data_IF_207432937635
#
_entry.id   IF_207432937635
#
_cell.length_a   1.000
_cell.length_b   1.000
_cell.length_c   1.000
_cell.angle_alpha   90.00
_cell.angle_beta   90.00
_cell.angle_gamma   90.00
#
_symmetry.space_group_name_H-M   'P 1'
#
loop_
_entity.id
_entity.type
_entity.pdbx_description
1 polymer ?
#
# COMPACT_ATOMS: atom_id res chain seq x y z
N UNK A 1 -5.15 41.79 35.53
CA UNK A 1 -3.68 40.90 35.14
C UNK A 1 -4.26 39.48 34.31
N UNK A 2 -5.66 39.10 34.63
CA UNK A 2 -5.89 37.83 34.11
C UNK A 2 -6.44 37.97 32.87
N UNK A 3 -6.50 38.70 31.98
CA UNK A 3 -6.98 39.28 30.67
C UNK A 3 -5.85 39.15 29.47
N UNK A 4 -4.92 39.48 30.27
CA UNK A 4 -3.48 39.07 28.85
C UNK A 4 -2.93 37.85 29.25
N UNK A 5 -3.43 37.07 29.94
CA UNK A 5 -2.54 35.27 30.06
C UNK A 5 -3.80 34.94 29.32
N UNK A 6 -4.97 34.85 28.96
CA UNK A 6 -5.87 34.28 28.03
C UNK A 6 -5.57 34.67 26.67
N UNK A 7 -4.94 35.65 25.96
CA UNK A 7 -5.16 36.27 25.02
C UNK A 7 -3.92 36.20 24.67
N UNK A 8 -2.65 35.30 25.53
CA UNK A 8 -1.51 34.94 25.00
C UNK A 8 -1.81 33.56 24.31
N UNK A 9 -2.85 32.41 25.07
CA UNK A 9 -2.95 31.52 25.33
C UNK A 9 -3.61 30.84 24.07
N UNK A 10 -4.56 32.00 23.62
CA UNK A 10 -5.49 32.09 22.27
C UNK A 10 -5.09 31.69 21.05
N UNK A 11 -3.62 33.09 21.16
CA UNK A 11 -3.01 33.24 20.07
C UNK A 11 -2.16 32.15 20.10
N UNK A 12 -1.31 31.53 20.77
CA UNK A 12 -0.88 30.38 20.58
C UNK A 12 -1.60 28.98 20.19
N UNK A 13 -3.02 28.95 20.67
CA UNK A 13 -3.96 27.47 20.30
C UNK A 13 -4.06 28.19 18.68
N UNK A 14 -4.63 29.22 18.35
CA UNK A 14 -4.67 29.62 17.03
C UNK A 14 -3.80 29.48 15.87
N UNK A 15 -2.79 29.86 16.41
CA UNK A 15 -1.79 29.70 15.75
C UNK A 15 -1.06 27.82 15.62
N UNK A 16 -1.02 27.66 16.40
CA UNK A 16 -0.60 25.77 16.64
C UNK A 16 -1.66 25.29 15.89
N UNK A 17 -3.05 25.58 15.59
CA UNK A 17 -4.06 25.09 15.02
C UNK A 17 -3.85 24.73 13.29
N UNK A 18 -3.70 26.71 12.95
CA UNK A 18 -3.39 27.22 11.37
C UNK A 18 -2.07 26.06 10.92
N UNK A 19 -1.39 26.00 11.96
CA UNK A 19 0.05 25.31 11.25
C UNK A 19 -0.33 23.96 11.22
N UNK A 20 -1.05 23.34 12.35
CA UNK A 20 -1.38 21.92 11.66
C UNK A 20 -2.11 21.56 10.75
N UNK A 21 -3.42 22.52 10.19
CA UNK A 21 -4.10 22.39 9.29
C UNK A 21 -3.18 22.59 7.83
N UNK A 22 -2.57 23.16 8.05
CA UNK A 22 -0.99 23.90 6.76
C UNK A 22 -0.63 22.86 6.61
N UNK A 23 0.21 22.28 7.64
CA UNK A 23 1.18 20.50 7.58
C UNK A 23 0.13 19.81 7.06
N UNK A 24 -1.28 19.19 7.60
CA UNK A 24 -2.09 18.26 6.73
C UNK A 24 -2.36 18.74 5.55
N UNK A 25 -2.46 20.08 4.78
CA UNK A 25 -2.71 20.20 3.89
C UNK A 25 -1.68 19.68 2.93
N UNK A 26 -0.70 20.29 3.09
CA UNK A 26 0.22 20.35 2.53
C UNK A 26 0.91 19.07 2.13
N UNK A 27 1.00 18.11 3.30
CA UNK A 27 1.19 16.48 2.62
C UNK A 27 0.12 16.07 2.03
N UNK A 28 -1.50 16.09 1.63
CA UNK A 28 -2.03 15.82 0.91
C UNK A 28 -1.50 16.15 -0.49
N UNK A 29 -1.28 17.66 -0.76
CA UNK A 29 -0.98 17.92 -2.38
C UNK A 29 0.42 17.86 -2.48
N UNK A 30 1.16 17.30 -1.66
CA UNK A 30 2.46 16.62 -2.29
C UNK A 30 2.34 14.86 -2.66
N UNK A 31 1.24 14.30 -1.69
CA UNK A 31 0.57 12.98 -2.19
C UNK A 31 0.27 12.89 -3.56
N UNK A 32 -0.68 13.80 -3.83
CA UNK A 32 -1.29 13.90 -4.79
C UNK A 32 -0.41 14.09 -5.86
N UNK A 33 0.34 15.07 -5.59
CA UNK A 33 1.30 15.63 -6.33
C UNK A 33 2.39 14.25 -7.25
N UNK A 34 2.71 13.62 -6.25
CA UNK A 34 3.48 12.52 -6.26
C UNK A 34 2.26 11.36 -6.82
N UNK A 35 1.77 10.78 -7.09
CA UNK A 35 0.52 10.02 -7.42
C UNK A 35 0.49 10.58 -8.84
N UNK A 36 0.13 11.68 -9.02
CA UNK A 36 -0.48 12.32 -10.29
C UNK A 36 1.17 11.84 -10.79
N UNK A 37 2.53 12.62 -10.65
CA UNK A 37 3.72 12.44 -11.49
C UNK A 37 3.70 10.44 -11.75
N UNK A 38 3.43 10.01 -10.80
CA UNK A 38 3.35 8.42 -11.25
C UNK A 38 2.74 7.63 -12.60
N UNK A 39 1.39 8.47 -12.92
CA UNK A 39 0.34 8.50 -13.49
C UNK A 39 1.08 9.09 -15.17
N UNK A 40 1.23 10.09 -15.04
CA UNK A 40 2.10 10.56 -15.67
C UNK A 40 3.69 9.82 -16.38
N UNK A 41 4.26 9.44 -15.27
CA UNK A 41 5.66 8.48 -16.15
C UNK A 41 4.75 7.49 -17.02
N UNK A 42 4.15 6.50 -16.08
CA UNK A 42 3.57 5.46 -16.88
C UNK A 42 2.45 5.81 -18.14
N UNK A 43 2.00 6.79 -18.19
CA UNK A 43 1.51 7.06 -19.39
C UNK A 43 2.44 7.84 -20.59
N UNK A 44 3.49 8.20 -20.16
CA UNK A 44 4.15 8.87 -21.02
C UNK A 44 5.39 7.51 -21.98
N UNK A 45 5.64 7.13 -20.70
CA UNK A 45 6.33 5.56 -20.90
C UNK A 45 5.95 4.47 -20.80
N UNK A 46 4.55 3.83 -21.48
CA UNK A 46 4.31 2.82 -21.39
C UNK A 46 4.91 1.82 -21.26
N UNK A 47 6.21 1.32 -22.01
CA UNK A 47 7.24 0.43 -22.07
C UNK A 47 8.42 0.03 -20.98
N UNK A 48 8.15 1.45 -19.70
CA UNK A 48 9.00 1.13 -19.01
C UNK A 48 8.59 -0.39 -18.32
N UNK A 49 7.17 -0.51 -17.75
CA UNK A 49 7.20 -2.17 -17.22
C UNK A 49 7.83 -2.89 -17.96
N UNK A 50 8.22 -2.86 -19.35
CA UNK A 50 9.11 -4.11 -20.36
C UNK A 50 10.31 -3.86 -19.46
N UNK A 51 10.50 -3.04 -19.71
CA UNK A 51 11.82 -2.58 -19.99
C UNK A 51 12.93 -2.66 -18.38
N UNK A 52 12.32 -2.88 -17.31
CA UNK A 52 12.53 -3.22 -15.98
C UNK A 52 12.26 -4.73 -16.06
N UNK A 53 10.95 -5.22 -16.40
CA UNK A 53 10.94 -6.62 -16.33
C UNK A 53 12.26 -7.37 -17.25
N UNK A 54 12.75 -6.67 -18.40
CA UNK A 54 13.76 -7.43 -19.20
C UNK A 54 15.07 -7.94 -18.13
N UNK A 55 15.14 -6.65 -17.20
CA UNK A 55 16.73 -6.76 -16.41
C UNK A 55 16.91 -7.71 -15.76
N UNK A 56 15.42 -8.98 -15.71
CA UNK A 56 15.28 -10.02 -14.72
C UNK A 56 14.68 -11.48 -16.17
N UNK A 57 15.20 -11.14 -17.16
CA UNK A 57 14.37 -11.80 -18.24
C UNK A 57 15.82 -12.58 -18.86
N UNK A 58 15.65 -13.84 -19.52
CA UNK A 58 16.53 -14.64 -20.19
C UNK A 58 16.00 -15.03 -21.04
N UNK A 59 16.12 -15.00 -22.18
CA UNK A 59 15.47 -15.96 -23.43
C UNK A 59 15.69 -17.15 -23.68
N UNK A 60 16.72 -17.75 -23.09
CA UNK A 60 16.85 -19.54 -22.72
C UNK A 60 16.06 -19.84 -21.22
N UNK A 61 16.50 -19.03 -20.60
CA UNK A 61 15.90 -19.18 -18.78
C UNK A 61 14.66 -18.89 -18.26
N UNK A 62 14.16 -17.76 -19.35
CA UNK A 62 13.24 -17.10 -18.67
C UNK A 62 13.55 -16.26 -17.53
N UNK A 63 12.04 -16.12 -16.52
CA UNK A 63 12.66 -15.23 -14.94
C UNK A 63 13.33 -16.30 -14.41
N UNK A 64 14.61 -16.33 -14.83
CA UNK A 64 15.58 -17.28 -13.77
C UNK A 64 16.05 -17.36 -12.05
N UNK A 65 15.60 -15.90 -11.62
CA UNK A 65 15.40 -16.23 -10.45
C UNK A 65 13.92 -16.11 -9.46
N UNK A 66 13.34 -16.91 -10.48
CA UNK A 66 11.88 -16.94 -10.20
C UNK A 66 11.84 -18.13 -9.02
N UNK A 67 12.92 -18.74 -8.72
CA UNK A 67 13.44 -20.34 -7.65
C UNK A 67 13.70 -19.90 -6.71
N UNK A 68 14.39 -18.57 -7.28
CA UNK A 68 15.78 -18.11 -5.83
C UNK A 68 14.72 -18.19 -4.64
N UNK A 69 15.55 -19.03 -3.64
CA UNK A 69 15.00 -19.28 -2.06
C UNK A 69 14.33 -17.54 -1.16
N UNK A 70 15.25 -16.71 -1.83
CA UNK A 70 15.11 -15.25 -0.81
C UNK A 70 13.44 -14.54 -1.54
N UNK A 71 13.27 -15.09 -2.86
CA UNK A 71 12.33 -14.48 -3.52
C UNK A 71 10.96 -15.28 -3.32
N UNK A 72 10.72 -16.65 -2.98
CA UNK A 72 10.03 -17.80 -2.35
C UNK A 72 9.93 -17.65 -1.56
N UNK A 73 10.87 -17.37 -0.44
CA UNK A 73 10.50 -17.15 0.82
C UNK A 73 9.53 -15.82 1.31
N UNK A 74 9.95 -14.44 0.50
CA UNK A 74 9.29 -13.48 0.35
C UNK A 74 7.82 -13.77 0.21
N UNK A 75 7.49 -14.41 -1.35
CA UNK A 75 6.48 -14.62 -1.51
C UNK A 75 5.45 -15.05 -0.69
N UNK A 76 5.89 -16.55 0.37
CA UNK A 76 5.43 -17.57 1.33
C UNK A 76 5.17 -16.60 2.25
N UNK A 77 6.27 -15.76 2.73
CA UNK A 77 5.24 -14.72 3.97
C UNK A 77 4.38 -13.70 3.63
N UNK A 78 4.74 -13.21 2.60
CA UNK A 78 3.71 -12.27 2.26
C UNK A 78 2.18 -12.84 2.04
N UNK A 79 2.13 -14.41 1.38
CA UNK A 79 1.29 -14.36 0.82
C UNK A 79 0.34 -15.05 2.03
N UNK A 80 1.02 -15.26 3.14
CA UNK A 80 0.04 -15.86 4.48
C UNK A 80 0.07 -14.69 5.72
N UNK A 81 1.51 -13.76 5.21
CA UNK A 81 1.15 -13.07 6.71
C UNK A 81 -0.12 -12.28 7.18
N UNK A 82 -1.01 -12.22 6.14
CA UNK A 82 -2.67 -11.43 6.45
C UNK A 82 -2.84 -12.30 7.50
N UNK A 83 -3.28 -13.33 7.57
CA UNK A 83 -3.94 -14.08 8.56
C UNK A 83 -3.16 -13.76 9.80
N UNK A 84 -1.91 -14.24 10.21
CA UNK A 84 -1.73 -13.57 11.33
C UNK A 84 -2.38 -12.16 11.34
N UNK A 85 -1.28 -11.10 11.03
CA UNK A 85 -2.31 -9.91 11.18
C UNK A 85 -3.70 -9.93 11.16
N UNK A 86 -4.77 -10.48 10.57
CA UNK A 86 -5.88 -10.61 11.28
C UNK A 86 -6.38 -11.67 12.32
N UNK A 87 -5.82 -11.93 12.56
CA UNK A 87 -5.99 -13.19 13.64
C UNK A 87 -5.84 -12.13 15.31
N UNK A 88 -4.43 -11.40 15.11
CA UNK A 88 -3.90 -10.63 16.64
C UNK A 88 -5.19 -9.56 16.63
N UNK A 89 -5.14 -8.74 14.64
CA UNK A 89 -6.23 -7.31 15.32
C UNK A 89 -7.96 -8.29 15.49
N UNK A 90 -7.81 -8.98 15.30
CA UNK A 90 -9.46 -9.91 16.03
C UNK A 90 -9.35 -10.02 17.36
N UNK A 91 -8.52 -10.61 17.90
CA UNK A 91 -7.86 -10.95 19.56
C UNK A 91 -8.13 -9.34 19.97
N UNK A 92 -7.52 -8.66 19.50
CA UNK A 92 -7.82 -7.17 20.82
C UNK A 92 -8.87 -6.80 20.33
N UNK A 93 -9.75 -6.94 19.10
CA UNK A 93 -10.97 -6.43 18.93
C UNK A 93 -12.02 -7.09 20.06
N UNK A 94 -12.18 -8.83 20.02
CA UNK A 94 -12.95 -9.12 20.95
C UNK A 94 -12.92 -9.56 22.19
N UNK A 95 -11.20 -9.30 22.52
CA UNK A 95 -10.60 -9.78 23.90
C UNK A 95 -11.48 -9.38 25.15
N UNK A 96 -11.82 -9.92 25.87
CA UNK A 96 -13.23 -9.92 26.89
C UNK A 96 -11.94 -8.44 27.68
N UNK A 97 -12.76 -7.02 27.89
CA UNK A 97 -12.07 -5.83 28.20
C UNK A 97 -11.90 -6.19 30.15
N UNK A 98 -12.79 -6.98 30.15
CA UNK A 98 -12.39 -7.35 32.39
C UNK A 98 -10.95 -7.53 32.60
N UNK A 99 -10.46 -8.49 31.16
CA UNK A 99 -9.42 -9.20 31.82
C UNK A 99 -7.86 -8.54 31.33
N UNK A 100 -8.57 -7.66 30.43
CA UNK A 100 -7.06 -6.35 30.07
C UNK A 100 -7.77 -5.15 30.25
N UNK A 101 -7.14 -3.70 31.07
CA UNK A 101 -7.38 -2.57 30.66
C UNK A 101 -7.28 -1.94 29.83
N UNK A 102 -5.59 -2.33 29.61
CA UNK A 102 -4.76 -1.52 28.34
C UNK A 102 -5.44 -1.83 26.72
N UNK A 103 -6.12 -3.04 27.02
CA UNK A 103 -7.12 -2.91 25.49
C UNK A 103 -8.56 -2.38 25.16
N UNK A 104 -8.70 -1.16 26.44
CA UNK A 104 -9.76 -0.13 26.01
C UNK A 104 -9.36 0.55 25.33
N UNK A 105 -10.52 1.22 24.64
CA UNK A 105 -10.72 2.44 24.12
C UNK A 105 -9.73 2.36 22.82
N UNK A 106 -8.42 3.32 23.25
CA UNK A 106 -8.08 3.78 22.05
C UNK A 106 -6.89 2.89 21.23
N UNK A 107 -6.60 1.49 21.74
CA UNK A 107 -5.56 0.57 21.03
C UNK A 107 -6.63 -0.34 20.19
N UNK A 108 -7.78 -0.88 20.55
CA UNK A 108 -9.33 -0.99 20.15
C UNK A 108 -9.81 -0.18 18.76
N UNK A 109 -9.51 0.98 18.97
CA UNK A 109 -9.87 1.69 17.78
C UNK A 109 -8.90 1.76 16.91
N UNK A 110 -7.60 1.58 17.22
CA UNK A 110 -6.32 1.41 16.29
C UNK A 110 -6.64 -0.03 15.35
N UNK A 111 -6.82 -0.72 16.57
CA UNK A 111 -6.97 -2.66 16.10
C UNK A 111 -8.24 -2.26 14.37
N UNK A 112 -9.30 -1.60 14.97
CA UNK A 112 -10.36 -1.46 14.34
C UNK A 112 -10.02 -0.36 13.23
N UNK A 113 -9.30 0.39 12.74
CA UNK A 113 -8.75 0.94 11.82
C UNK A 113 -8.00 0.40 11.00
N UNK A 114 -6.77 -0.83 11.58
CA UNK A 114 -6.05 -1.26 10.64
C UNK A 114 -6.62 -2.40 10.11
N UNK A 115 -7.62 -3.15 10.97
CA UNK A 115 -8.49 -4.28 10.23
C UNK A 115 -9.06 -3.33 8.92
N UNK A 116 -10.18 -2.85 9.12
CA UNK A 116 -10.80 -1.98 7.94
C UNK A 116 -9.90 -1.39 7.10
N UNK A 117 -8.34 -0.80 7.04
CA UNK A 117 -7.70 -0.64 6.20
C UNK A 117 -6.89 -1.84 5.73
N UNK A 118 -6.62 -3.09 6.11
CA UNK A 118 -6.56 -3.87 5.52
C UNK A 118 -7.75 -4.93 4.63
N UNK A 119 -8.93 -5.06 5.13
CA UNK A 119 -10.09 -5.48 4.69
C UNK A 119 -10.38 -4.32 3.17
N UNK A 120 -10.14 -3.41 3.37
CA UNK A 120 -10.84 -2.23 1.74
C UNK A 120 -9.48 -2.34 1.49
N UNK A 121 -8.30 -2.09 1.65
CA UNK A 121 -6.94 -2.17 1.02
C UNK A 121 -6.47 -3.07 0.33
N UNK A 122 -5.83 -4.25 0.80
CA UNK A 122 -5.33 -5.26 0.00
C UNK A 122 -6.18 -6.37 -0.09
N UNK A 123 -7.71 -6.36 0.22
CA UNK A 123 -8.55 -7.13 0.78
C UNK A 123 -9.92 -6.68 -0.66
N UNK A 124 -10.28 -5.41 -0.32
CA UNK A 124 -11.25 -5.71 -0.97
C UNK A 124 -10.53 -4.67 -2.30
N UNK A 125 -9.95 -3.91 -2.65
CA UNK A 125 -9.79 -2.82 -3.71
C UNK A 125 -8.70 -3.52 -4.50
N UNK A 126 -7.30 -3.90 -3.50
CA UNK A 126 -6.67 -5.00 -4.94
C UNK A 126 -6.89 -6.44 -5.24
N UNK A 127 -7.16 -6.95 -4.00
CA UNK A 127 -7.54 -8.64 -4.97
C UNK A 127 -9.04 -8.73 -5.28
N UNK A 128 -10.05 -8.08 -4.85
CA UNK A 128 -11.39 -8.00 -5.50
C UNK A 128 -11.90 -7.18 -6.39
N UNK A 129 -10.66 -6.11 -6.70
CA UNK A 129 -11.35 -4.95 -7.54
C UNK A 129 -10.25 -4.92 -8.41
N UNK A 130 -8.98 -4.54 -8.79
CA UNK A 130 -7.95 -4.43 -9.53
C UNK A 130 -8.02 -5.72 -10.14
N UNK A 131 -7.91 -7.22 -9.65
CA UNK A 131 -6.92 -8.11 -10.04
C UNK A 131 -7.96 -9.15 -10.77
N UNK A 132 -8.99 -8.68 -10.61
CA UNK A 132 -10.62 -9.71 -10.87
C UNK A 132 -11.54 -8.75 -12.36
N UNK A 133 -10.94 -7.66 -12.35
CA UNK A 133 -11.53 -6.44 -13.41
C UNK A 133 -10.27 -5.71 -14.15
N UNK A 134 -8.92 -5.50 -14.28
CA UNK A 134 -8.38 -5.28 -15.15
C UNK A 134 -8.12 -5.84 -16.30
N UNK A 135 -8.18 -7.04 -15.96
CA UNK A 135 -7.48 -8.14 -17.04
C UNK A 135 -6.21 -7.78 -17.63
N UNK A 136 -5.14 -7.36 -16.96
CA UNK A 136 -3.90 -7.63 -17.30
C UNK A 136 -3.16 -8.84 -17.27
N UNK A 137 -2.44 -9.04 -18.19
CA UNK A 137 -1.78 -10.25 -18.37
C UNK A 137 -0.07 -10.01 -17.23
N UNK A 138 0.13 -11.23 -16.71
CA UNK A 138 1.63 -11.22 -16.12
C UNK A 138 3.04 -10.95 -17.13
N UNK A 139 3.62 -10.61 -16.68
CA UNK A 139 5.14 -10.65 -17.31
C UNK A 139 5.63 -11.48 -18.16
N UNK A 140 5.61 -12.82 -17.16
CA UNK A 140 5.90 -14.09 -17.86
C UNK A 140 4.58 -14.67 -18.55
N UNK A 141 3.46 -14.12 -19.04
CA UNK A 141 2.37 -14.57 -19.55
C UNK A 141 2.44 -14.05 -21.27
N UNK A 142 3.58 -12.71 -21.41
CA UNK A 142 3.23 -12.04 -22.94
C UNK A 142 4.32 -12.41 -23.41
N UNK A 143 4.00 -12.17 -24.79
CA UNK A 143 4.75 -12.39 -25.97
C UNK A 143 6.05 -12.00 -26.20
N UNK A 144 6.56 -10.24 -25.28
CA UNK A 144 8.15 -9.94 -25.21
C UNK A 144 8.61 -10.81 -24.36
N UNK A 145 8.41 -12.19 -23.52
CA UNK A 145 8.95 -12.47 -22.69
C UNK A 145 8.38 -14.11 -22.96
N UNK A 146 8.24 -14.64 -23.88
CA UNK A 146 8.14 -15.56 -24.61
C UNK A 146 6.32 -16.57 -23.97
N UNK A 147 5.61 -15.58 -23.50
CA UNK A 147 4.74 -16.24 -23.01
C UNK A 147 2.94 -15.69 -24.29
N UNK A 148 1.97 -16.17 -24.08
CA UNK A 148 1.00 -16.27 -25.42
C UNK A 148 0.01 -14.68 -26.01
N UNK A 149 0.08 -13.95 -24.23
CA UNK A 149 -0.81 -13.06 -24.44
C UNK A 149 0.09 -11.81 -24.50
N UNK A 150 -0.77 -10.74 -25.23
CA UNK A 150 -0.27 -9.06 -25.52
C UNK A 150 -0.10 -8.39 -24.38
N UNK A 151 0.97 -7.32 -24.25
CA UNK A 151 1.07 -7.07 -23.30
C UNK A 151 0.21 -5.53 -23.65
N UNK A 152 -0.06 -5.12 -22.09
CA UNK A 152 -0.90 -3.93 -22.00
C UNK A 152 -0.50 -2.75 -21.72
N UNK A 153 -0.32 -1.51 -21.57
CA UNK A 153 0.19 -0.58 -20.59
C UNK A 153 -1.15 -0.35 -19.11
N UNK A 154 -0.25 0.12 -17.89
CA UNK A 154 -0.45 0.02 -16.82
C UNK A 154 -1.76 0.35 -16.53
N UNK A 155 -2.11 1.89 -16.94
CA UNK A 155 -3.34 2.61 -17.11
C UNK A 155 -4.52 1.88 -18.68
N UNK A 156 -4.65 1.25 -18.75
CA UNK A 156 -5.52 0.55 -20.10
C UNK A 156 -5.53 -0.71 -19.14
N UNK A 157 -7.10 -1.10 -19.04
CA UNK A 157 -7.70 -2.25 -18.55
C UNK A 157 -7.99 -3.15 -19.99
N UNK A 158 -7.24 -4.78 -19.61
CA UNK A 158 -7.22 -5.14 -20.96
C UNK A 158 -8.15 -6.49 -21.22
N UNK A 159 -7.96 -7.75 -21.66
CA UNK A 159 -8.94 -9.13 -21.53
C UNK A 159 -7.75 -10.30 -21.58
N UNK A 160 -6.58 -9.73 -21.57
CA UNK A 160 -6.33 -10.95 -21.53
C UNK A 160 -5.14 -11.70 -20.11
N UNK A 161 -6.65 -11.62 -19.46
CA UNK A 161 -6.65 -11.99 -17.97
C UNK A 161 -7.74 -12.12 -17.74
N UNK A 162 -8.42 -13.79 -17.00
CA UNK A 162 -9.53 -14.24 -16.41
C UNK A 162 -9.96 -13.86 -15.50
N UNK A 163 -9.23 -13.68 -14.16
CA UNK A 163 -8.78 -14.05 -12.80
C UNK A 163 -7.57 -13.82 -12.46
N UNK A 164 -7.30 -13.30 -10.92
CA UNK A 164 -6.34 -13.41 -10.19
C UNK A 164 -4.81 -11.98 -11.41
N UNK A 165 -5.02 -11.73 -12.19
CA UNK A 165 -4.41 -10.96 -12.77
C UNK A 165 -3.30 -9.90 -12.51
N UNK A 166 -2.20 -9.52 -12.98
CA UNK A 166 -1.14 -8.50 -12.84
C UNK A 166 -1.32 -7.65 -11.78
N UNK A 167 -2.50 -6.61 -12.56
CA UNK A 167 -2.42 -4.91 -11.98
C UNK A 167 -3.16 -5.30 -10.75
N UNK A 168 -3.31 -4.80 -9.40
CA UNK A 168 -2.31 -4.44 -9.03
C UNK A 168 -1.52 -5.72 -8.25
N UNK A 169 -0.28 -5.27 -7.35
CA UNK A 169 0.32 -6.16 -6.59
C UNK A 169 -0.35 -6.45 -5.58
N UNK A 170 -1.06 -7.23 -4.69
CA UNK A 170 -1.35 -8.11 -3.61
C UNK A 170 -0.50 -8.41 -2.36
N UNK A 171 0.79 -8.72 -3.01
CA UNK A 171 1.86 -9.27 -2.30
C UNK A 171 2.35 -7.67 -1.59
N UNK A 172 2.78 -7.46 -2.71
CA UNK A 172 3.34 -5.72 -2.32
C UNK A 172 2.97 -4.92 -2.12
N UNK A 173 1.10 -4.87 -1.71
CA UNK A 173 0.37 -3.92 -0.59
C UNK A 173 0.31 -4.72 0.26
N UNK A 174 0.46 -6.13 0.74
CA UNK A 174 0.52 -6.44 2.16
C UNK A 174 1.67 -6.01 2.81
N UNK A 175 2.94 -6.00 2.09
CA UNK A 175 4.24 -4.98 2.17
C UNK A 175 4.19 -4.08 2.54
N UNK A 176 3.28 -3.41 1.84
CA UNK A 176 3.08 -1.62 2.34
C UNK A 176 2.15 -1.12 3.25
N UNK A 177 0.75 -2.62 3.41
CA UNK A 177 0.38 -2.31 4.81
C UNK A 177 1.39 -2.07 6.04
N UNK A 178 1.70 -1.75 6.03
CA UNK A 178 2.87 -1.07 7.31
C UNK A 178 2.68 0.13 7.24
N UNK A 179 2.77 1.05 6.13
CA UNK A 179 2.13 2.43 6.07
C UNK A 179 1.09 2.68 6.70
N UNK A 180 0.45 2.14 6.94
CA UNK A 180 -1.45 2.26 7.39
C UNK A 180 -0.89 2.61 8.89
N UNK A 181 0.38 2.30 9.42
CA UNK A 181 0.51 2.71 11.03
C UNK A 181 1.31 3.99 11.25
N UNK A 182 1.74 4.50 9.71
CA UNK A 182 2.22 5.97 9.86
C UNK A 182 0.46 6.67 10.11
N UNK A 183 -0.40 6.63 9.63
CA UNK A 183 -1.65 6.93 9.39
C UNK A 183 -1.97 7.33 11.36
N UNK A 184 -2.16 6.70 12.11
CA UNK A 184 -2.18 6.28 13.38
C UNK A 184 -1.02 6.75 14.17
N UNK A 185 -0.06 6.99 14.15
CA UNK A 185 1.46 6.71 14.95
C UNK A 185 1.78 8.78 14.33
N UNK A 186 2.06 8.95 13.49
CA UNK A 186 2.38 9.79 12.73
C UNK A 186 4.14 10.10 12.80
N UNK A 187 4.54 9.20 13.43
CA UNK A 187 5.94 8.65 13.16
C UNK A 187 6.54 8.12 11.77
N UNK A 188 7.36 9.61 11.23
CA UNK A 188 8.19 8.66 9.59
C UNK A 188 8.57 7.12 9.46
N UNK A 189 9.21 6.95 10.37
CA UNK A 189 9.58 5.05 10.34
C UNK A 189 8.98 4.18 10.14
N UNK A 190 7.38 4.69 10.37
CA UNK A 190 6.53 3.92 9.89
C UNK A 190 6.19 3.98 8.31
N UNK A 191 6.60 5.22 8.26
CA UNK A 191 6.28 5.65 6.31
C UNK A 191 7.38 4.64 5.83
N UNK A 192 8.78 4.99 6.55
CA UNK A 192 9.95 4.08 5.72
C UNK A 192 9.40 2.73 5.52
N UNK A 193 9.18 2.29 7.23
CA UNK A 193 9.20 0.89 6.81
C UNK A 193 8.46 0.06 5.75
N UNK A 194 6.94 0.92 5.63
CA UNK A 194 6.45 0.14 5.07
C UNK A 194 6.49 0.62 3.68
N UNK A 195 7.28 1.38 2.96
CA UNK A 195 7.54 2.01 1.80
C UNK A 195 9.06 0.62 1.20
N UNK A 196 10.33 0.53 2.07
CA UNK A 196 10.72 -0.53 1.95
C UNK A 196 10.50 -1.96 1.96
N UNK A 197 9.88 -2.05 2.95
CA UNK A 197 8.57 -3.18 3.07
C UNK A 197 8.22 -3.58 1.44
N UNK A 198 7.34 -2.73 1.46
CA UNK A 198 6.54 -3.21 0.23
C UNK A 198 7.09 -3.13 -1.37
N UNK A 199 8.51 -2.12 -0.98
CA UNK A 199 9.16 -2.25 -2.37
C UNK A 199 10.26 -3.41 -2.29
N UNK A 200 10.65 -4.34 -1.46
CA UNK A 200 11.28 -5.46 -1.39
C UNK A 200 10.66 -6.59 -1.87
N UNK A 201 9.32 -6.46 -1.22
CA UNK A 201 8.24 -7.48 -2.08
C UNK A 201 7.86 -7.31 -3.08
N UNK A 202 7.22 -6.53 -3.97
CA UNK A 202 7.15 -5.97 -5.15
C UNK A 202 8.44 -6.26 -5.80
N UNK A 203 9.82 -5.88 -5.76
CA UNK A 203 10.94 -6.71 -6.16
C UNK A 203 11.14 -7.89 -6.16
N UNK A 204 11.00 -8.72 -5.62
CA UNK A 204 10.70 -10.00 -5.39
C UNK A 204 9.98 -10.48 -6.58
N UNK A 205 8.45 -9.91 -6.26
CA UNK A 205 7.63 -10.40 -7.27
C UNK A 205 7.99 -10.02 -8.90
N UNK A 206 8.54 -8.67 -9.30
CA UNK A 206 9.19 -8.19 -11.00
C UNK A 206 10.40 -9.91 -11.07
N UNK A 207 11.14 -9.59 -9.94
CA UNK A 207 12.05 -10.85 -10.29
C UNK A 207 11.78 -12.27 -10.68
N UNK A 208 10.46 -12.18 -10.10
CA UNK A 208 9.85 -13.54 -10.37
C UNK A 208 8.77 -13.65 -11.90
N UNK A 209 8.98 -12.51 -12.98
CA UNK A 209 7.99 -12.57 -13.73
C UNK A 209 6.79 -12.62 -13.18
N UNK A 210 6.27 -12.30 -12.38
CA UNK A 210 4.54 -12.22 -11.70
C UNK A 210 3.86 -11.26 -12.13
N UNK A 211 4.94 -9.56 -11.22
CA UNK A 211 4.41 -8.68 -11.84
C UNK A 211 5.26 -7.34 -12.06
N UNK A 212 4.81 -6.62 -12.90
CA UNK A 212 5.53 -5.32 -13.50
C UNK A 212 6.02 -4.10 -12.19
N UNK A 213 6.76 -3.44 -12.73
CA UNK A 213 6.97 -2.19 -12.04
C UNK A 213 5.64 -1.20 -11.44
N UNK A 214 4.69 -0.87 -12.63
CA UNK A 214 3.61 0.10 -12.14
C UNK A 214 2.54 -1.15 -11.03
N UNK A 215 2.17 -2.38 -11.43
CA UNK A 215 1.82 -2.74 -10.18
C UNK A 215 2.31 -2.71 -9.16
N UNK A 216 3.22 -2.89 -9.02
CA UNK A 216 4.22 -2.78 -7.25
C UNK A 216 3.84 -0.68 -7.10
N UNK A 217 3.75 0.09 -8.21
CA UNK A 217 3.60 1.26 -7.92
C UNK A 217 2.27 1.66 -7.21
N UNK A 218 1.52 1.20 -8.16
CA UNK A 218 0.41 1.28 -7.70
C UNK A 218 -0.32 0.56 -6.80
N UNK A 219 0.12 -0.08 -6.43
CA UNK A 219 -0.52 -1.22 -5.03
C UNK A 219 -0.24 -0.29 -3.82
N UNK A 220 1.01 0.22 -3.72
CA UNK A 220 1.46 1.46 -2.66
C UNK A 220 0.14 2.65 -2.88
N UNK A 221 0.34 3.48 -3.98
CA UNK A 221 -0.83 4.05 -4.00
C UNK A 221 -2.44 3.70 -3.73
N UNK A 222 -2.95 2.28 -3.53
CA UNK A 222 -3.58 1.79 -3.46
C UNK A 222 -3.87 1.47 -1.70
N UNK A 223 -3.20 1.51 -1.04
CA UNK A 223 -2.91 0.79 0.06
C UNK A 223 -2.69 2.44 1.02
N UNK A 224 -2.11 3.57 0.15
CA UNK A 224 -2.12 4.64 0.67
C UNK A 224 -2.97 5.71 0.87
N UNK A 225 -3.92 5.18 -0.22
CA UNK A 225 -5.03 6.46 -0.37
C UNK A 225 -6.49 5.86 0.34
N UNK A 226 -6.44 4.53 0.66
CA UNK A 226 -7.86 3.77 1.19
C UNK A 226 -6.78 3.87 2.46
N UNK A 227 -5.73 3.67 3.30
CA UNK A 227 -5.44 3.78 4.60
C UNK A 227 -5.51 5.13 4.95
N UNK A 228 -5.32 6.59 4.38
CA UNK A 228 -5.66 7.35 4.30
C UNK A 228 -7.14 7.90 4.48
N UNK A 229 -7.96 7.68 3.47
CA UNK A 229 -9.05 7.95 3.84
C UNK A 229 -10.18 7.45 4.64
N UNK A 230 -9.21 6.09 5.38
CA UNK A 230 -10.59 5.46 6.41
C UNK A 230 -9.60 6.42 7.78
N UNK A 231 -8.65 6.48 8.09
CA UNK A 231 -7.82 7.52 9.28
C UNK A 231 -8.47 8.88 9.29
N UNK A 232 -9.06 9.50 8.12
CA UNK A 232 -9.81 10.83 8.13
C UNK A 232 -11.35 10.56 8.41
N UNK A 233 -12.14 9.38 7.78
CA UNK A 233 -13.12 9.10 8.47
C UNK A 233 -13.72 8.86 9.62
N UNK A 234 -12.42 8.06 10.03
CA UNK A 234 -12.60 7.34 11.58
C UNK A 234 -11.78 8.41 12.64
N UNK A 235 -11.67 9.91 12.23
CA UNK A 235 -11.16 11.02 12.96
C UNK A 235 -9.97 10.53 13.37
N UNK A 236 -9.39 10.04 13.46
CA UNK A 236 -8.22 9.45 14.16
C UNK A 236 -6.72 10.52 13.64
N UNK A 237 -7.06 11.59 14.55
CA UNK A 237 -6.00 12.52 14.86
C UNK A 237 -5.01 12.18 16.18
N UNK A 238 -3.88 12.14 15.31
CA UNK A 238 -2.86 12.17 16.51
C UNK A 238 -3.18 13.48 17.27
N UNK A 239 -2.68 12.29 19.05
CA UNK A 239 -2.90 13.08 19.89
C UNK A 239 -1.36 13.51 19.76
N UNK A 240 -1.51 15.42 20.13
CA UNK A 240 -0.45 16.05 20.06
C UNK A 240 0.50 15.94 21.48
#
# INVERSE_FOLDING_TARGET
>A
MATMRQRGLCAVLVGAFKRHSYNSLMRTVISLALFALSLLVFAIWPGLDLTVSNWFYDPTLGFHLKKDAWAVRLYDVFGQIHWVILGGLLTILFFPQWLMTALRGPLRNRAAYLLIAMLLGPGLAVNSGFKEHWGRARPHQVQEFGGPQTYSPALQPAQACEGNCSFVSGHAAMGFFVVSVYFITRRRRWLVAGVLTGSVVGLARIVQGDHFLSDVVFAFWTVWFVSWAIAFLMGLRPRS
#
